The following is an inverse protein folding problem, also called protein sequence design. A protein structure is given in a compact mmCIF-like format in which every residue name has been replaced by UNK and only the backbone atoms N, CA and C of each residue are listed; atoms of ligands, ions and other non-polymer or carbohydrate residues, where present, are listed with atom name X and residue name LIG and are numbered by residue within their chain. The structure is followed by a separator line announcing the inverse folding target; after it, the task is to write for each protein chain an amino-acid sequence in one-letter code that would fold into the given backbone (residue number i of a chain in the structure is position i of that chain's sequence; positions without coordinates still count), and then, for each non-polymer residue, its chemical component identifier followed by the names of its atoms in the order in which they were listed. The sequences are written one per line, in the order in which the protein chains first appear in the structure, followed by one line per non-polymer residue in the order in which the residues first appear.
data_IF_226599799698
#
_entry.id   IF_226599799698
#
_cell.length_a   1.000
_cell.length_b   1.000
_cell.length_c   1.000
_cell.angle_alpha   90.00
_cell.angle_beta   90.00
_cell.angle_gamma   90.00
#
_symmetry.space_group_name_H-M   'P 1'
#
loop_
_entity.id
_entity.type
_entity.pdbx_description
1 polymer ?
#
# COMPACT_ATOMS: atom_id res chain seq x y z
N UNK A 1 -0.66 7.91 -7.33
CA UNK A 1 -2.09 8.00 -8.02
C UNK A 1 -2.78 7.05 -8.84
N UNK A 2 -4.29 6.47 -8.28
CA UNK A 2 -4.92 5.56 -8.35
C UNK A 2 -6.25 5.79 -9.56
N UNK A 3 -5.86 5.81 -10.90
CA UNK A 3 -7.27 5.76 -11.57
C UNK A 3 -8.19 5.06 -11.00
N UNK A 4 -9.36 4.92 -10.62
CA UNK A 4 -10.60 4.34 -10.51
C UNK A 4 -11.35 3.60 -11.73
N UNK A 5 -12.29 2.72 -11.82
CA UNK A 5 -13.13 2.29 -12.81
C UNK A 5 -14.19 3.72 -13.36
N UNK A 6 -14.69 4.33 -12.60
CA UNK A 6 -15.25 5.61 -12.92
C UNK A 6 -14.72 6.80 -13.55
N UNK A 7 -13.00 6.17 -13.75
CA UNK A 7 -12.58 7.37 -14.28
C UNK A 7 -12.16 8.51 -13.29
N UNK A 8 -12.37 8.31 -12.25
CA UNK A 8 -11.37 8.99 -11.10
C UNK A 8 -10.47 9.19 -10.50
N UNK A 9 -9.63 10.01 -10.57
CA UNK A 9 -7.85 9.80 -9.71
C UNK A 9 -8.42 10.01 -8.00
N UNK A 10 -7.80 8.95 -7.76
CA UNK A 10 -7.77 9.15 -5.93
C UNK A 10 -6.25 9.46 -5.70
N UNK A 11 -6.16 10.20 -4.75
CA UNK A 11 -4.76 10.77 -4.18
C UNK A 11 -4.52 10.12 -2.72
N UNK A 12 -4.12 8.77 -2.42
CA UNK A 12 -3.92 8.10 -1.21
C UNK A 12 -2.75 8.16 -0.51
N UNK A 13 -2.52 9.02 0.59
CA UNK A 13 -1.76 9.29 1.19
C UNK A 13 -1.20 8.13 2.22
N UNK A 14 0.16 7.88 2.20
CA UNK A 14 0.51 6.57 2.93
C UNK A 14 1.24 7.14 4.04
N UNK A 15 1.01 7.08 5.01
CA UNK A 15 2.08 7.84 6.39
C UNK A 15 2.98 6.54 7.18
N UNK A 16 2.57 5.55 7.23
CA UNK A 16 2.50 4.19 7.52
C UNK A 16 3.93 3.32 7.39
N UNK A 17 4.45 3.01 7.83
CA UNK A 17 5.65 1.89 7.78
C UNK A 17 4.87 0.31 6.82
N UNK A 18 5.04 0.80 5.77
CA UNK A 18 4.32 -0.66 4.68
C UNK A 18 4.91 -2.37 5.08
N UNK A 19 4.54 -3.30 5.60
CA UNK A 19 4.79 -4.34 6.01
C UNK A 19 3.99 -5.21 4.69
N UNK A 20 4.44 -6.65 4.66
CA UNK A 20 4.07 -7.17 3.79
C UNK A 20 2.32 -7.98 3.51
N UNK A 21 1.99 -7.77 4.52
CA UNK A 21 0.91 -8.02 5.14
C UNK A 21 -0.51 -6.79 5.00
N UNK A 22 0.47 -5.67 5.01
CA UNK A 22 -0.21 -4.25 5.05
C UNK A 22 -1.81 -4.19 3.87
N UNK A 23 -2.96 -3.76 4.20
CA UNK A 23 -3.42 -3.30 2.94
C UNK A 23 -4.01 -2.02 3.45
N UNK A 24 -4.58 -0.90 2.56
CA UNK A 24 -5.08 0.20 2.78
C UNK A 24 -6.18 -0.29 2.27
N UNK A 25 -7.60 0.42 3.18
CA UNK A 25 -8.69 -0.10 2.77
C UNK A 25 -9.95 1.31 2.62
N UNK A 26 -10.37 1.49 1.55
CA UNK A 26 -10.57 2.98 1.14
C UNK A 26 -11.97 2.36 1.17
N UNK A 27 -12.71 2.85 1.73
CA UNK A 27 -14.51 2.01 2.04
C UNK A 27 -15.29 3.01 0.71
N UNK A 28 -16.43 2.37 0.10
CA UNK A 28 -17.06 2.71 -0.71
C UNK A 28 -16.64 3.38 -2.10
N UNK A 29 -14.90 2.84 -2.57
CA UNK A 29 -14.15 3.08 -3.28
C UNK A 29 -14.54 1.76 -4.47
N UNK A 30 -15.52 0.91 -4.23
CA UNK A 30 -14.94 -0.36 -4.40
C UNK A 30 -16.16 -1.02 -5.85
N UNK A 31 -16.58 -1.82 -6.55
CA UNK A 31 -18.10 -2.20 -6.86
C UNK A 31 -19.47 -2.09 -5.91
N UNK A 32 -20.44 -1.58 -7.31
CA UNK A 32 -21.67 -1.69 -6.69
C UNK A 32 -21.89 -2.84 -6.27
N UNK A 33 -22.77 -2.79 -5.07
CA UNK A 33 -23.20 -4.19 -4.55
C UNK A 33 -24.48 -4.47 -4.75
N UNK A 34 -24.75 -5.89 -6.01
CA UNK A 34 -25.91 -6.57 -6.77
C UNK A 34 -27.36 -5.94 -5.90
N UNK A 35 -27.85 -6.57 -4.96
CA UNK A 35 -28.49 -6.03 -4.08
C UNK A 35 -28.71 -4.67 -3.28
N UNK A 36 -27.94 -3.80 -3.48
CA UNK A 36 -28.02 -2.51 -3.11
C UNK A 36 -27.33 -1.57 -3.82
N UNK A 37 -27.36 -0.98 -5.51
CA UNK A 37 -26.70 -0.55 -6.42
C UNK A 37 -25.91 0.79 -5.72
N UNK A 38 -27.16 1.86 -4.89
CA UNK A 38 -26.60 2.74 -4.31
C UNK A 38 -25.63 2.61 -3.62
N UNK A 39 -25.16 1.52 -2.47
CA UNK A 39 -23.83 1.04 -2.25
C UNK A 39 -22.74 0.46 -2.98
N UNK A 40 -21.71 1.40 -2.53
CA UNK A 40 -20.42 0.66 -3.01
C UNK A 40 -19.51 -0.39 -2.18
N UNK A 41 -18.96 -1.99 -2.68
CA UNK A 41 -17.80 -1.95 -1.88
C UNK A 41 -16.78 -0.95 -1.42
N UNK A 42 -15.86 -1.76 -0.64
CA UNK A 42 -14.27 -1.10 -0.63
C UNK A 42 -13.13 -1.95 -1.69
N UNK A 43 -12.35 -0.40 -1.87
CA UNK A 43 -11.46 -0.33 -2.29
C UNK A 43 -10.12 -1.19 -1.63
N UNK A 44 -9.22 -2.07 -1.52
CA UNK A 44 -8.01 -2.42 -1.33
C UNK A 44 -6.98 -2.67 -1.96
N UNK A 45 -6.27 -1.92 -1.44
CA UNK A 45 -4.51 -2.08 -1.62
C UNK A 45 -4.08 -3.03 -1.04
N UNK A 46 -3.42 -3.91 -1.90
CA UNK A 46 -2.65 -4.80 -1.60
C UNK A 46 -0.48 -4.39 -2.38
N UNK A 47 0.06 -4.25 -1.25
CA UNK A 47 1.23 -3.89 -1.62
C UNK A 47 2.45 -4.87 -1.68
N UNK A 48 2.86 -4.69 -3.10
CA UNK A 48 3.65 -6.12 -3.65
C UNK A 48 5.09 -5.01 -3.37
N UNK A 49 5.08 -6.03 -1.93
CA UNK A 49 7.20 -5.44 -1.73
C UNK A 49 8.06 -6.11 -2.35
N UNK A 50 8.59 -5.33 -3.37
CA UNK A 50 10.39 -5.42 -4.09
C UNK A 50 11.42 -5.57 -3.52
N UNK A 51 11.76 -6.48 -2.80
CA UNK A 51 13.29 -6.10 -2.05
C UNK A 51 14.20 -6.27 -2.92
N UNK A 52 15.17 -5.67 -2.74
CA UNK A 52 16.70 -6.16 -3.84
C UNK A 52 17.21 -7.08 -3.80
N UNK A 53 17.44 -7.75 -4.90
CA UNK A 53 17.81 -9.01 -5.13
C UNK A 53 19.46 -8.79 -4.72
N UNK A 54 20.39 -8.01 -4.01
CA UNK A 54 21.49 -7.79 -3.57
C UNK A 54 21.37 -6.91 -2.97
N UNK A 55 22.69 -6.21 -2.25
CA UNK A 55 23.28 -5.19 -1.31
C UNK A 55 24.47 -5.47 -1.20
N UNK A 56 25.67 -4.23 -1.42
CA UNK A 56 26.68 -4.97 -1.36
C UNK A 56 26.99 -4.08 0.26
N UNK A 57 28.12 -4.44 0.99
CA UNK A 57 28.56 -4.95 1.93
C UNK A 57 28.71 -3.21 2.73
N UNK A 58 28.92 -2.05 2.26
CA UNK A 58 28.63 -1.15 2.55
C UNK A 58 27.07 -0.63 3.15
N UNK A 59 26.43 -1.43 2.03
CA UNK A 59 25.11 -0.98 2.19
C UNK A 59 24.22 -1.59 3.27
N UNK A 60 24.67 -3.33 3.69
CA UNK A 60 24.54 -4.01 4.59
C UNK A 60 24.69 -3.03 6.16
N UNK A 61 26.25 -2.56 5.89
CA UNK A 61 26.26 -2.30 6.91
C UNK A 61 25.62 -0.50 7.69
N UNK A 62 25.33 0.16 6.45
CA UNK A 62 24.31 1.29 6.59
C UNK A 62 22.75 1.13 6.83
N UNK A 63 22.29 -0.12 6.72
CA UNK A 63 21.16 -0.17 7.03
C UNK A 63 20.95 -1.12 8.74
N UNK A 64 22.22 -1.74 8.95
CA UNK A 64 22.05 -2.22 9.97
C UNK A 64 22.38 -1.09 11.24
N UNK A 65 23.17 0.11 11.07
CA UNK A 65 23.31 0.84 11.82
C UNK A 65 21.95 2.27 12.00
N UNK A 66 20.96 1.97 10.71
CA UNK A 66 20.17 3.05 10.86
C UNK A 66 18.84 1.95 11.30
N UNK A 67 18.51 0.83 11.34
CA UNK A 67 17.65 0.05 12.28
C UNK A 67 17.65 -0.51 13.14
N UNK A 68 19.05 -0.59 13.50
CA UNK A 68 19.45 -0.59 15.31
C UNK A 68 19.46 0.58 16.16
N UNK A 69 19.20 1.55 15.73
CA UNK A 69 19.22 2.77 16.09
C UNK A 69 17.45 3.27 16.57
N UNK A 70 16.86 2.11 15.62
CA UNK A 70 14.92 2.21 15.89
C UNK A 70 14.91 1.34 16.52
N UNK A 71 15.43 0.58 17.40
CA UNK A 71 14.85 -0.39 18.26
C UNK A 71 14.92 0.29 19.90
#
# INVERSE_FOLDING_TARGET
HLTTLDGRNLSIPINNVIHPNYEEVIPKEGMPIPKDPSKKGNLRIKFNIKFPTRLTDEQKAGIRKLLAASG
#
